data_IF_868674203644
#
_entry.id   IF_868674203644
#
_cell.length_a   1.000
_cell.length_b   1.000
_cell.length_c   1.000
_cell.angle_alpha   90.00
_cell.angle_beta   90.00
_cell.angle_gamma   90.00
#
_symmetry.space_group_name_H-M   'P 1'
#
loop_
_entity.id
_entity.type
_entity.pdbx_description
1 polymer ?
#
# COMPACT_ATOMS: atom_id res chain seq x y z
N UNK A 1 -60.06 -6.00 12.49
CA UNK A 1 -58.19 -6.01 12.06
C UNK A 1 -58.48 -4.47 11.50
N UNK A 2 -58.21 -3.26 12.13
CA UNK A 2 -57.65 -1.95 11.35
C UNK A 2 -57.00 -2.18 10.39
N UNK A 3 -57.13 -1.94 8.71
CA UNK A 3 -56.03 -1.74 8.21
C UNK A 3 -55.54 -0.36 8.28
N UNK A 4 -53.94 -0.50 8.54
CA UNK A 4 -52.96 0.40 8.90
C UNK A 4 -53.17 1.37 7.45
N UNK A 5 -53.69 3.00 7.25
CA UNK A 5 -53.56 3.60 6.23
C UNK A 5 -52.37 4.18 5.62
N UNK A 6 -52.19 3.79 4.09
CA UNK A 6 -51.36 4.53 3.45
C UNK A 6 -49.90 5.51 3.67
N UNK A 7 -50.43 6.09 4.68
CA UNK A 7 -49.22 7.06 5.10
C UNK A 7 -48.71 6.56 6.13
N UNK A 8 -48.90 5.36 6.92
CA UNK A 8 -48.13 4.62 7.95
C UNK A 8 -47.21 3.83 7.50
N UNK A 9 -47.89 3.16 6.58
CA UNK A 9 -46.94 2.07 5.49
C UNK A 9 -45.37 3.46 5.27
N UNK A 10 -45.79 3.73 4.47
CA UNK A 10 -45.02 5.29 3.67
C UNK A 10 -44.11 5.35 4.90
N UNK A 11 -44.38 6.32 6.12
CA UNK A 11 -43.52 6.12 7.17
C UNK A 11 -42.44 5.14 8.07
N UNK A 12 -43.52 3.80 7.80
CA UNK A 12 -42.09 2.43 8.34
C UNK A 12 -41.56 2.16 7.10
N UNK A 13 -41.76 2.43 5.77
CA UNK A 13 -40.65 1.92 5.07
C UNK A 13 -39.93 3.01 4.99
N UNK A 14 -39.70 4.56 5.27
CA UNK A 14 -39.00 5.46 5.05
C UNK A 14 -38.22 5.46 6.01
N UNK A 15 -38.65 4.90 7.35
CA UNK A 15 -37.89 4.72 8.68
C UNK A 15 -37.00 3.26 8.62
N UNK A 16 -37.39 2.42 8.06
CA UNK A 16 -37.04 1.28 7.80
C UNK A 16 -35.59 1.80 6.75
N UNK A 17 -36.03 2.02 5.74
CA UNK A 17 -35.03 2.69 4.60
C UNK A 17 -34.02 3.47 5.27
N UNK A 18 -34.68 4.26 6.37
CA UNK A 18 -33.31 5.32 6.89
C UNK A 18 -32.29 4.94 7.86
N UNK A 19 -33.09 3.73 8.67
CA UNK A 19 -32.20 2.81 9.48
C UNK A 19 -31.26 2.17 8.40
N UNK A 20 -31.58 1.27 7.72
CA UNK A 20 -30.90 0.25 6.57
C UNK A 20 -29.28 1.93 5.66
N UNK A 21 -29.86 3.14 5.90
CA UNK A 21 -29.07 3.83 5.76
C UNK A 21 -28.09 4.73 6.48
N UNK A 22 -28.58 4.41 8.10
CA UNK A 22 -27.73 4.92 9.16
C UNK A 22 -27.28 3.67 10.05
N UNK A 23 -27.31 2.45 9.45
CA UNK A 23 -26.65 1.01 9.66
C UNK A 23 -25.71 1.06 8.48
N UNK A 24 -25.15 1.69 7.51
CA UNK A 24 -23.77 2.01 7.03
C UNK A 24 -22.91 2.35 8.14
N UNK A 25 -23.01 1.30 9.29
CA UNK A 25 -21.30 1.31 9.89
C UNK A 25 -20.29 1.49 8.94
N UNK A 26 -19.89 3.07 8.81
CA UNK A 26 -18.68 3.07 8.40
C UNK A 26 -17.68 1.92 9.18
N UNK A 27 -17.31 1.17 8.20
CA UNK A 27 -16.58 -0.39 8.77
C UNK A 27 -15.14 0.59 8.49
N UNK A 28 -14.07 1.00 9.82
CA UNK A 28 -13.08 1.57 9.76
C UNK A 28 -12.09 0.60 9.21
N UNK A 29 -10.91 0.47 8.73
CA UNK A 29 -9.88 -0.20 8.03
C UNK A 29 -8.57 -0.10 9.18
N UNK A 30 -8.22 -1.08 9.65
CA UNK A 30 -6.53 -0.90 10.20
C UNK A 30 -5.83 -1.80 9.89
N UNK A 31 -4.84 -1.05 9.53
CA UNK A 31 -4.15 -1.23 8.38
C UNK A 31 -2.26 -1.36 9.03
N UNK A 32 -1.87 -2.91 8.98
CA UNK A 32 -0.24 -2.92 9.71
C UNK A 32 0.69 -3.63 8.44
N UNK A 33 1.73 -2.46 7.74
CA UNK A 33 2.37 -2.69 6.76
C UNK A 33 3.76 -2.89 8.19
N UNK A 34 4.12 -4.39 7.56
CA UNK A 34 5.59 -4.65 7.80
C UNK A 34 6.70 -4.91 6.57
N UNK A 35 7.82 -3.64 6.96
CA UNK A 35 8.35 -3.39 5.69
C UNK A 35 9.03 -2.78 5.68
N UNK A 36 9.73 -1.65 4.96
CA UNK A 36 10.84 -0.88 5.02
C UNK A 36 10.41 0.49 4.14
N UNK A 37 11.58 1.15 3.76
CA UNK A 37 11.26 2.20 3.10
C UNK A 37 10.19 2.32 1.74
N UNK A 38 9.87 0.82 0.88
CA UNK A 38 8.97 0.89 0.22
C UNK A 38 7.77 1.08 0.56
N UNK A 39 7.42 0.79 1.99
CA UNK A 39 6.14 0.67 2.33
C UNK A 39 5.82 2.07 3.27
N UNK A 40 6.79 2.44 3.67
CA UNK A 40 6.65 3.53 4.34
C UNK A 40 6.41 4.73 2.65
N UNK A 41 6.76 4.82 2.04
CA UNK A 41 6.67 5.40 0.49
C UNK A 41 5.22 4.97 0.38
N UNK A 42 4.79 3.77 0.04
CA UNK A 42 3.13 3.89 0.01
C UNK A 42 2.34 3.86 0.92
N UNK A 43 2.67 3.80 2.34
CA UNK A 43 1.81 4.13 3.54
C UNK A 43 1.75 6.08 3.46
N UNK A 44 2.30 6.77 3.00
CA UNK A 44 2.84 7.88 3.43
C UNK A 44 1.60 8.67 3.30
N UNK A 45 0.53 8.31 1.76
CA UNK A 45 -0.91 9.27 2.27
C UNK A 45 -1.90 8.35 2.00
N UNK A 46 -1.54 6.79 2.53
CA UNK A 46 -2.81 6.37 2.86
C UNK A 46 -3.86 6.58 3.41
N UNK A 47 -3.28 7.07 4.46
CA UNK A 47 -4.63 7.51 5.54
C UNK A 47 -5.44 8.55 5.33
N UNK A 48 -4.95 9.77 5.03
CA UNK A 48 -5.59 10.70 4.01
C UNK A 48 -6.15 10.07 3.32
N UNK A 49 -5.95 9.75 2.22
CA UNK A 49 -6.75 9.11 1.24
C UNK A 49 -8.15 8.68 1.21
N UNK A 50 -7.54 7.26 2.32
CA UNK A 50 -8.81 6.72 3.37
C UNK A 50 -9.87 7.89 3.75
N UNK A 51 -9.48 8.85 4.47
CA UNK A 51 -10.35 9.68 5.05
C UNK A 51 -11.48 10.52 3.89
N UNK A 52 -10.52 10.80 2.88
CA UNK A 52 -10.61 11.57 1.72
C UNK A 52 -12.44 10.85 1.38
N UNK A 53 -12.04 9.13 0.95
CA UNK A 53 -13.06 7.70 0.73
C UNK A 53 -13.92 7.76 1.74
N UNK A 54 -13.84 8.37 2.98
CA UNK A 54 -15.13 7.92 3.50
C UNK A 54 -14.57 6.44 4.38
N UNK A 55 -13.21 6.50 4.32
CA UNK A 55 -13.11 5.32 5.05
C UNK A 55 -12.28 5.53 6.40
N UNK A 56 -12.75 5.47 7.59
CA UNK A 56 -11.58 5.64 9.06
C UNK A 56 -10.94 4.60 8.89
N UNK A 57 -10.30 5.27 10.01
CA UNK A 57 -9.16 3.37 10.19
C UNK A 57 -7.51 4.52 10.95
N UNK A 58 -7.23 3.38 11.20
CA UNK A 58 -5.56 3.57 11.28
C UNK A 58 -4.61 2.97 10.15
N UNK A 59 -3.86 3.54 9.55
CA UNK A 59 -2.31 3.02 8.68
C UNK A 59 -1.15 2.84 9.25
N UNK A 60 -0.76 1.90 9.76
CA UNK A 60 0.68 1.57 11.19
C UNK A 60 1.73 0.68 9.83
N UNK A 61 2.96 1.54 9.81
CA UNK A 61 4.10 0.76 9.16
C UNK A 61 5.07 0.57 9.84
N UNK A 62 5.91 -0.45 10.38
CA UNK A 62 6.51 -0.92 11.03
C UNK A 62 7.73 -0.61 9.76
N UNK A 63 8.90 0.18 10.16
CA UNK A 63 9.99 0.77 9.03
C UNK A 63 10.72 0.25 9.63
N UNK A 64 12.00 -0.42 9.25
CA UNK A 64 13.69 -0.35 8.93
C UNK A 64 14.16 -0.53 7.43
N UNK A 65 15.12 0.95 7.55
CA UNK A 65 15.64 0.83 5.92
C UNK A 65 15.67 -0.28 5.39
N UNK A 66 16.01 -0.85 4.37
CA UNK A 66 16.60 -2.28 3.66
C UNK A 66 16.42 -3.06 4.46
N UNK A 67 14.79 -3.80 5.29
CA UNK A 67 14.53 -4.55 5.87
C UNK A 67 13.84 -5.59 4.44
N UNK A 68 14.78 -7.07 4.56
CA UNK A 68 14.59 -8.36 4.23
C UNK A 68 13.90 -8.80 4.86
N UNK A 69 13.09 -10.09 4.31
CA UNK A 69 12.07 -11.16 4.76
C UNK A 69 13.23 -11.76 6.14
N UNK A 70 13.95 -12.02 5.70
CA UNK A 70 14.94 -12.79 6.43
C UNK A 70 15.10 -12.17 8.10
N UNK A 71 15.39 -10.86 7.67
CA UNK A 71 15.60 -9.75 8.98
C UNK A 71 14.40 -9.02 9.70
N UNK A 72 13.05 -9.41 9.00
CA UNK A 72 11.40 -9.53 9.73
C UNK A 72 11.81 -10.61 11.09
N UNK A 73 11.83 -11.93 10.08
CA UNK A 73 12.13 -13.11 10.89
C UNK A 73 13.08 -13.07 12.10
N UNK A 74 14.02 -12.52 11.59
CA UNK A 74 15.50 -12.47 12.85
C UNK A 74 14.60 -12.01 14.34
N UNK A 75 14.27 -10.76 13.67
CA UNK A 75 13.65 -9.87 14.78
C UNK A 75 12.12 -10.30 15.28
N UNK A 76 11.25 -11.07 14.50
CA UNK A 76 10.41 -12.04 15.39
C UNK A 76 10.78 -13.14 16.37
N UNK A 77 12.22 -13.86 16.06
CA UNK A 77 12.84 -14.67 16.76
C UNK A 77 13.27 -14.16 18.42
N UNK A 78 13.71 -12.91 18.25
CA UNK A 78 14.42 -12.01 19.43
C UNK A 78 13.71 -11.62 19.96
N UNK A 79 12.53 -11.05 19.63
CA UNK A 79 11.67 -10.19 19.60
C UNK A 79 12.13 -8.56 19.76
N UNK A 80 12.76 -8.08 18.98
CA UNK A 80 13.72 -6.77 18.38
C UNK A 80 12.76 -5.57 18.24
N UNK A 81 12.65 -4.99 19.21
CA UNK A 81 11.75 -3.52 18.97
C UNK A 81 12.61 -2.52 18.56
N UNK A 82 12.97 -2.76 16.68
CA UNK A 82 14.25 -2.13 15.68
C UNK A 82 13.37 -1.48 15.33
N UNK A 83 11.69 -1.74 15.29
CA UNK A 83 11.00 -0.14 14.27
C UNK A 83 10.86 0.53 14.51
N UNK A 84 10.98 1.56 13.55
CA UNK A 84 10.34 2.59 13.72
C UNK A 84 8.82 2.48 13.18
N UNK A 85 8.08 3.14 14.81
CA UNK A 85 6.51 2.89 14.33
C UNK A 85 5.71 4.11 13.63
N UNK A 86 5.61 4.08 12.64
CA UNK A 86 5.13 5.04 12.04
C UNK A 86 3.52 5.00 12.17
N UNK A 87 2.81 6.17 12.09
CA UNK A 87 1.19 5.93 12.59
C UNK A 87 0.73 7.24 11.52
N UNK A 88 -0.19 6.69 10.47
CA UNK A 88 -0.78 7.83 9.60
C UNK A 88 0.28 8.54 8.54
N UNK A 89 1.32 7.46 8.20
CA UNK A 89 2.33 8.12 7.50
C UNK A 89 3.31 9.01 8.33
N UNK A 90 3.33 9.26 9.33
CA UNK A 90 4.76 9.79 10.11
C UNK A 90 4.89 8.78 11.37
N UNK A 91 6.31 9.28 11.40
CA UNK A 91 7.10 8.34 13.04
C UNK A 91 6.54 8.91 13.98
N UNK A 92 5.81 7.99 14.77
CA UNK A 92 5.24 8.54 16.29
C UNK A 92 6.26 8.65 17.80
N UNK A 93 7.66 8.73 17.32
CA UNK A 93 8.38 8.73 18.62
C UNK A 93 8.49 7.65 19.13
N UNK A 94 7.77 6.28 18.73
CA UNK A 94 8.13 5.28 19.44
C UNK A 94 8.73 4.25 18.28
N UNK A 95 9.79 3.09 19.18
CA UNK A 95 10.13 2.09 18.78
C UNK A 95 9.32 0.92 18.86
N UNK A 96 9.00 -0.48 18.15
CA UNK A 96 8.45 -1.06 18.32
C UNK A 96 8.55 -2.67 17.60
N UNK A 97 8.60 -3.85 18.37
CA UNK A 97 8.62 -4.91 18.04
C UNK A 97 7.40 -5.72 17.06
N UNK A 98 7.39 -6.59 16.01
CA UNK A 98 6.05 -7.13 15.13
C UNK A 98 5.34 -7.51 16.24
N UNK A 99 5.95 -7.97 17.75
CA UNK A 99 4.77 -8.87 18.47
C UNK A 99 4.45 -7.68 18.89
N UNK A 100 4.87 -6.69 19.21
CA UNK A 100 3.88 -5.24 19.85
C UNK A 100 3.11 -4.68 19.35
N UNK A 101 3.11 -4.64 17.62
CA UNK A 101 2.31 -4.38 16.87
C UNK A 101 0.92 -5.39 17.11
N UNK A 102 1.51 -6.30 16.70
CA UNK A 102 0.45 -7.62 16.25
C UNK A 102 -0.62 -7.25 17.72
N UNK A 103 0.22 -7.32 19.00
CA UNK A 103 -0.25 -7.66 20.21
C UNK A 103 -1.61 -6.22 20.55
N UNK A 104 -1.29 -5.39 19.80
CA UNK A 104 -2.25 -4.39 19.55
C UNK A 104 -3.34 -4.73 19.33
N UNK A 105 -3.77 -5.32 18.32
CA UNK A 105 -5.01 -6.43 17.53
C UNK A 105 -5.69 -5.33 17.22
N UNK A 106 -6.84 -5.60 16.57
CA UNK A 106 -7.81 -5.22 15.85
C UNK A 106 -7.64 -4.83 14.01
N UNK A 107 -6.63 -5.56 13.79
CA UNK A 107 -6.35 -5.36 12.39
C UNK A 107 -7.24 -5.87 11.42
N UNK A 108 -7.43 -5.49 10.19
CA UNK A 108 -8.00 -5.55 8.98
C UNK A 108 -7.00 -6.34 7.59
N UNK A 109 -5.88 -5.49 7.94
CA UNK A 109 -5.36 -5.95 6.56
C UNK A 109 -3.58 -5.65 7.37
N UNK A 110 -2.95 -6.89 7.20
CA UNK A 110 -1.60 -7.08 7.11
C UNK A 110 -0.59 -7.20 5.87
N UNK A 111 0.55 -6.50 6.19
CA UNK A 111 1.10 -6.71 4.63
C UNK A 111 2.50 -7.18 4.87
N UNK A 112 3.41 -8.06 4.12
CA UNK A 112 4.66 -8.16 3.47
C UNK A 112 5.00 -7.97 2.83
N UNK A 113 6.34 -7.66 2.78
CA UNK A 113 6.82 -7.53 1.34
C UNK A 113 8.46 -7.90 1.33
N UNK A 114 9.13 -8.15 0.52
CA UNK A 114 10.63 -8.57 0.58
C UNK A 114 11.10 -7.21 0.01
N UNK A 115 12.21 -6.83 0.72
CA UNK A 115 13.44 -5.54 0.23
C UNK A 115 13.69 -5.58 -1.52
N UNK A 116 13.23 -4.23 -1.73
CA UNK A 116 13.60 -4.28 -3.24
C UNK A 116 14.74 -4.41 -3.92
N UNK A 117 15.84 -4.85 -3.58
CA UNK A 117 16.85 -5.08 -4.10
C UNK A 117 16.86 -6.80 -4.52
N UNK A 118 16.04 -7.75 -3.47
CA UNK A 118 15.80 -9.05 -3.69
C UNK A 118 14.14 -9.22 -4.02
N UNK A 119 13.31 -7.81 -4.44
CA UNK A 119 12.07 -8.58 -4.80
C UNK A 119 12.17 -9.40 -5.91
N UNK A 120 12.64 -9.60 -6.74
CA UNK A 120 12.30 -9.72 -8.00
C UNK A 120 13.35 -11.69 -7.76
N UNK A 121 13.95 -12.04 -6.82
CA UNK A 121 14.76 -13.07 -6.32
C UNK A 121 13.78 -13.63 -5.51
N UNK A 122 12.78 -14.77 -6.27
CA UNK A 122 11.84 -16.11 -5.69
C UNK A 122 12.33 -17.00 -4.70
N UNK A 123 13.77 -17.14 -4.72
CA UNK A 123 14.05 -17.91 -3.83
C UNK A 123 15.15 -17.51 -2.63
N UNK A 124 14.84 -15.57 -2.18
CA UNK A 124 15.32 -15.14 -0.88
C UNK A 124 13.61 -14.96 -0.37
N UNK A 125 12.52 -15.59 -0.86
CA UNK A 125 11.25 -15.09 0.02
C UNK A 125 11.36 -16.24 0.75
N UNK A 126 11.65 -17.35 0.89
CA UNK A 126 11.63 -18.82 1.54
C UNK A 126 12.77 -18.80 2.70
N UNK A 127 12.51 -19.77 3.91
CA UNK A 127 11.62 -19.98 4.17
C UNK A 127 10.80 -19.10 4.89
N UNK A 128 11.39 -17.80 4.79
CA UNK A 128 10.87 -16.00 5.82
C UNK A 128 9.71 -16.13 5.50
N UNK A 129 9.29 -15.59 4.25
CA UNK A 129 7.89 -15.67 3.77
C UNK A 129 6.52 -16.08 4.59
N UNK A 130 7.16 -17.83 4.40
CA UNK A 130 5.98 -18.85 5.13
C UNK A 130 6.11 -18.66 7.12
N UNK A 131 7.31 -18.10 7.32
CA UNK A 131 7.47 -18.42 8.85
C UNK A 131 6.72 -17.42 9.34
N UNK A 132 7.00 -15.95 8.76
CA UNK A 132 6.21 -14.73 8.90
C UNK A 132 4.62 -14.99 8.98
N UNK A 133 3.77 -15.78 7.71
CA UNK A 133 3.03 -15.68 7.99
C UNK A 133 2.50 -16.49 8.91
N UNK A 134 2.84 -17.70 9.20
CA UNK A 134 2.32 -18.41 10.69
C UNK A 134 2.31 -17.61 11.72
N UNK A 135 3.97 -17.23 11.59
CA UNK A 135 3.18 -16.30 12.95
C UNK A 135 2.40 -15.30 13.32
N UNK A 136 2.15 -14.43 12.02
CA UNK A 136 1.22 -13.16 11.79
C UNK A 136 -0.23 -14.11 12.24
N UNK A 137 -0.82 -15.16 11.41
CA UNK A 137 -1.93 -15.50 11.50
C UNK A 137 -2.34 -16.41 13.00
N UNK A 138 -1.12 -16.56 13.73
CA UNK A 138 -1.16 -17.08 14.80
C UNK A 138 -1.34 -16.28 16.02
N UNK A 139 -1.45 -14.61 15.96
CA UNK A 139 -1.41 -14.10 16.65
C UNK A 139 -2.94 -12.90 16.54
N UNK A 140 -3.10 -12.43 14.63
CA UNK A 140 -3.73 -11.88 13.66
C UNK A 140 -4.72 -12.21 12.85
N UNK A 141 -5.39 -13.55 13.75
CA UNK A 141 -6.67 -14.56 12.33
C UNK A 141 -7.11 -14.49 11.97
N UNK A 142 -7.60 -13.24 12.00
CA UNK A 142 -8.92 -12.24 11.53
C UNK A 142 -8.55 -11.18 10.44
N UNK A 143 -6.96 -11.19 10.74
CA UNK A 143 -6.62 -10.09 9.30
C UNK A 143 -6.29 -11.09 7.88
N UNK A 144 -6.28 -9.92 6.94
CA UNK A 144 -6.40 -10.20 5.92
C UNK A 144 -4.34 -10.37 5.58
N UNK A 145 -3.93 -10.99 5.06
CA UNK A 145 -2.50 -10.93 4.71
C UNK A 145 -2.68 -10.55 3.21
N UNK A 146 -1.71 -9.93 2.70
CA UNK A 146 -1.79 -9.27 1.70
C UNK A 146 0.05 -9.30 1.53
N UNK A 147 0.43 -9.34 -0.01
CA UNK A 147 1.67 -9.00 -0.56
C UNK A 147 1.57 -7.92 -1.44
N UNK A 148 2.95 -6.79 -0.83
CA UNK A 148 2.83 -5.77 -1.37
C UNK A 148 4.02 -5.83 -2.55
N UNK A 149 3.14 -6.03 -4.03
CA UNK A 149 3.99 -5.80 -5.01
C UNK A 149 4.87 -4.62 -5.03
N UNK A 150 6.55 -4.54 -5.05
CA UNK A 150 7.51 -3.06 -4.77
C UNK A 150 7.61 -3.41 -6.20
N UNK A 151 7.98 -1.72 -6.98
CA UNK A 151 8.45 -1.33 -8.19
C UNK A 151 9.83 -1.23 -8.49
N UNK A 152 10.58 -1.98 -9.78
CA UNK A 152 11.80 -1.64 -10.45
C UNK A 152 12.19 -0.23 -9.78
N UNK A 153 13.60 -0.44 -10.04
CA UNK A 153 14.31 1.24 -10.23
C UNK A 153 14.17 1.65 -11.53
N UNK A 154 14.52 3.33 -11.62
CA UNK A 154 14.86 4.18 -12.49
C UNK A 154 15.75 3.29 -13.04
N UNK A 155 15.73 3.51 -14.77
CA UNK A 155 16.53 3.22 -15.93
C UNK A 155 18.22 3.84 -15.37
N UNK A 156 18.09 4.60 -14.78
CA UNK A 156 19.45 5.29 -14.47
C UNK A 156 19.91 5.27 -12.73
N UNK A 157 19.12 4.29 -11.94
CA UNK A 157 19.22 3.96 -10.91
C UNK A 157 20.49 3.67 -10.54
N UNK A 158 21.81 4.40 -9.48
CA UNK A 158 23.04 3.55 -8.82
C UNK A 158 22.84 2.95 -7.75
N UNK A 159 21.94 2.27 -7.18
CA UNK A 159 21.34 1.25 -6.15
C UNK A 159 22.45 0.21 -6.60
N UNK A 160 23.07 0.01 -5.66
CA UNK A 160 24.13 -1.73 -5.68
C UNK A 160 23.41 -2.59 -6.21
N UNK A 161 22.40 -3.20 -5.81
CA UNK A 161 21.55 -4.31 -5.96
C UNK A 161 20.78 -4.12 -7.59
N UNK A 162 21.05 -3.05 -8.16
CA UNK A 162 20.75 -2.66 -10.03
C UNK A 162 21.37 -3.85 -10.58
N UNK A 163 22.29 -4.41 -10.56
CA UNK A 163 22.99 -4.85 -11.37
C UNK A 163 22.96 -6.47 -11.16
N UNK A 164 21.97 -7.02 -10.55
CA UNK A 164 21.18 -8.16 -10.28
C UNK A 164 20.41 -8.26 -11.21
N UNK A 165 20.03 -7.60 -12.28
CA UNK A 165 18.93 -7.27 -12.69
C UNK A 165 19.77 -6.80 -14.10
N UNK A 166 20.83 -6.65 -14.17
CA UNK A 166 21.55 -6.45 -15.18
C UNK A 166 21.57 -4.76 -15.92
N UNK A 167 21.49 -4.22 -14.54
CA UNK A 167 20.89 -2.55 -14.44
C UNK A 167 19.65 -2.61 -15.40
N UNK A 168 18.93 -3.45 -15.67
CA UNK A 168 17.60 -2.75 -16.74
C UNK A 168 16.30 -3.08 -15.96
N UNK A 169 15.94 -1.79 -16.17
CA UNK A 169 14.51 -1.40 -15.53
C UNK A 169 13.25 -2.86 -15.68
N UNK A 170 13.09 -2.39 -17.09
CA UNK A 170 12.22 -3.62 -17.36
C UNK A 170 12.51 -5.02 -16.86
N UNK A 171 13.68 -5.70 -16.86
CA UNK A 171 14.03 -6.98 -16.46
C UNK A 171 13.67 -6.59 -15.27
N UNK A 172 14.07 -5.80 -14.33
CA UNK A 172 13.59 -5.92 -12.79
C UNK A 172 12.23 -5.68 -12.45
N UNK A 173 11.78 -5.19 -13.28
CA UNK A 173 10.24 -5.44 -13.48
C UNK A 173 9.62 -6.63 -13.52
N UNK A 174 9.85 -7.25 -14.72
CA UNK A 174 9.53 -8.96 -15.14
C UNK A 174 9.86 -10.03 -13.88
N UNK A 175 11.33 -9.75 -13.68
CA UNK A 175 11.46 -10.49 -12.38
C UNK A 175 10.62 -10.47 -11.16
N UNK A 176 10.47 -9.24 -11.13
CA UNK A 176 9.72 -8.77 -9.69
C UNK A 176 8.17 -9.70 -10.17
N UNK A 177 7.65 -9.44 -10.99
CA UNK A 177 6.30 -9.80 -11.51
C UNK A 177 6.38 -11.64 -11.14
N UNK A 178 7.18 -11.83 -11.79
CA UNK A 178 7.32 -13.28 -11.90
C UNK A 178 7.49 -13.78 -10.03
N UNK A 179 8.18 -13.43 -9.47
CA UNK A 179 8.70 -13.98 -8.44
C UNK A 179 7.15 -13.50 -7.35
N UNK A 180 6.90 -12.57 -7.26
CA UNK A 180 5.23 -11.88 -6.65
C UNK A 180 4.18 -13.13 -7.16
N UNK A 181 4.00 -13.32 -8.26
CA UNK A 181 3.09 -14.52 -8.87
C UNK A 181 3.52 -15.43 -8.23
N UNK A 182 4.47 -16.19 -8.34
CA UNK A 182 5.02 -17.32 -7.46
C UNK A 182 4.86 -17.53 -6.06
N UNK A 183 5.10 -16.03 -5.13
CA UNK A 183 4.81 -16.53 -4.41
C UNK A 183 3.52 -16.25 -3.63
N UNK A 184 2.86 -15.77 -4.55
CA UNK A 184 1.24 -15.37 -4.09
C UNK A 184 0.56 -16.66 -4.14
N UNK A 185 0.60 -17.77 -5.77
CA UNK A 185 0.06 -18.98 -5.36
C UNK A 185 1.03 -19.74 -4.88
N UNK A 186 1.79 -20.10 -3.65
CA UNK A 186 2.31 -20.26 -2.79
C UNK A 186 1.92 -19.93 -1.82
N UNK A 187 1.55 -19.08 -1.32
CA UNK A 187 0.96 -18.97 0.27
C UNK A 187 -0.85 -18.43 -0.07
N UNK A 188 -1.18 -18.18 -1.26
CA UNK A 188 -2.20 -17.94 -1.31
C UNK A 188 -2.85 -16.27 -0.82
N UNK A 189 -1.42 -15.75 -0.91
CA UNK A 189 -1.56 -14.05 -0.32
C UNK A 189 -2.14 -13.48 -2.00
N UNK A 190 -3.27 -12.21 -1.92
CA UNK A 190 -3.64 -11.99 -2.91
C UNK A 190 -2.55 -10.38 -2.17
N UNK A 191 -1.84 -9.90 -3.84
CA UNK A 191 -0.92 -8.63 -4.28
C UNK A 191 -1.65 -7.30 -4.17
N UNK A 192 -0.74 -6.21 -4.12
CA UNK A 192 -0.90 -5.15 -3.83
C UNK A 192 -0.05 -4.84 -4.98
N UNK A 193 -0.66 -4.26 -5.90
CA UNK A 193 -0.25 -4.48 -7.27
C UNK A 193 0.46 -3.00 -7.46
N UNK A 194 1.56 -2.44 -6.92
CA UNK A 194 2.23 -0.82 -6.78
C UNK A 194 3.17 -1.48 -8.03
N UNK A 195 3.91 -2.15 -7.65
CA UNK A 195 4.95 -1.89 -9.29
C UNK A 195 4.36 -2.33 -10.64
N UNK A 196 3.54 -2.67 -10.70
CA UNK A 196 2.21 -2.39 -12.13
C UNK A 196 1.31 -1.23 -12.21
N UNK A 197 1.52 -1.03 -11.39
CA UNK A 197 0.77 0.53 -11.48
C UNK A 197 2.04 1.56 -11.37
N UNK A 198 3.49 1.40 -11.03
CA UNK A 198 4.72 2.62 -11.10
C UNK A 198 4.66 2.39 -13.02
N UNK A 199 4.96 0.95 -13.26
CA UNK A 199 5.06 0.24 -14.63
C UNK A 199 4.08 1.15 -15.59
N UNK A 200 2.98 1.44 -15.03
CA UNK A 200 2.05 1.52 -16.12
C UNK A 200 2.10 3.36 -15.96
N UNK A 201 2.40 4.39 -15.14
CA UNK A 201 2.45 5.25 -14.61
C UNK A 201 3.43 5.88 -15.67
N UNK A 202 4.61 5.15 -15.52
CA UNK A 202 6.09 5.67 -16.52
C UNK A 202 5.94 5.02 -18.22
N UNK A 203 4.58 4.76 -18.26
CA UNK A 203 4.55 4.45 -20.13
C UNK A 203 3.48 5.62 -20.66
N UNK A 204 3.22 6.84 -19.47
CA UNK A 204 1.89 7.96 -19.47
C UNK A 204 2.98 9.55 -19.44
N UNK A 205 2.90 9.78 -20.00
CA UNK A 205 2.85 11.83 -19.99
C UNK A 205 2.69 12.29 -18.85
N UNK A 206 3.23 12.58 -17.92
CA UNK A 206 4.47 13.42 -17.87
C UNK A 206 5.71 12.65 -17.48
N UNK A 207 5.01 11.16 -17.20
CA UNK A 207 6.34 10.20 -16.33
C UNK A 207 7.27 9.62 -17.18
N UNK A 208 7.02 9.64 -18.96
CA UNK A 208 7.99 8.58 -20.28
C UNK A 208 9.26 9.49 -19.71
N UNK A 209 10.08 8.80 -18.44
CA UNK A 209 11.68 9.43 -17.95
C UNK A 209 12.68 9.29 -19.52
N UNK A 210 12.70 8.38 -20.34
CA UNK A 210 13.47 8.21 -21.04
C UNK A 210 13.53 9.22 -22.30
N UNK A 211 12.58 9.69 -22.47
CA UNK A 211 12.05 11.06 -23.24
C UNK A 211 12.14 12.61 -22.57
N UNK A 212 12.63 12.16 -21.19
CA UNK A 212 12.47 13.89 -20.92
C UNK A 212 11.95 14.12 -19.55
N UNK A 213 10.97 13.29 -19.66
CA UNK A 213 9.41 13.02 -18.47
C UNK A 213 9.59 13.38 -17.50
N UNK A 214 9.00 13.37 -16.52
CA UNK A 214 9.01 13.36 -14.92
C UNK A 214 9.63 12.22 -13.93
N UNK A 215 10.77 11.93 -13.37
CA UNK A 215 11.11 11.02 -12.46
C UNK A 215 9.79 10.47 -11.52
N UNK A 216 9.02 9.74 -11.19
CA UNK A 216 8.43 8.90 -10.19
C UNK A 216 9.46 8.62 -8.74
N UNK A 217 10.92 8.49 -9.17
CA UNK A 217 11.68 8.49 -8.20
C UNK A 217 12.48 9.93 -7.77
N UNK A 218 12.71 9.58 -6.58
CA UNK A 218 13.45 10.84 -5.67
C UNK A 218 14.99 10.45 -5.92
N UNK A 219 15.56 9.66 -5.99
CA UNK A 219 17.10 8.98 -5.89
C UNK A 219 16.98 7.57 -6.97
N UNK A 220 16.02 7.09 -7.95
CA UNK A 220 16.42 6.38 -8.71
C UNK A 220 15.77 4.86 -8.05
N UNK A 221 15.25 5.15 -7.20
CA UNK A 221 14.38 3.69 -6.44
C UNK A 221 13.07 3.87 -5.59
N UNK A 222 13.37 5.38 -4.26
CA UNK A 222 12.47 5.43 -3.60
C UNK A 222 11.17 6.73 -4.09
N UNK A 223 10.03 6.67 -3.98
CA UNK A 223 8.98 7.20 -4.96
C UNK A 223 9.01 8.96 -4.06
N UNK A 224 9.22 9.64 -5.31
CA UNK A 224 8.93 11.39 -5.35
C UNK A 224 8.26 11.40 -4.13
N UNK A 225 8.43 12.46 -3.18
CA UNK A 225 7.53 12.69 -2.10
C UNK A 225 5.91 13.07 -2.67
N UNK A 226 5.63 13.56 -3.37
CA UNK A 226 4.44 13.85 -3.90
C UNK A 226 3.91 13.00 -5.16
N UNK A 227 3.96 12.78 -6.27
CA UNK A 227 3.21 12.12 -7.26
C UNK A 227 3.73 10.81 -6.97
N UNK A 228 5.18 10.14 -6.99
CA UNK A 228 5.35 8.78 -6.75
C UNK A 228 4.60 8.42 -5.14
N UNK A 229 4.24 8.75 -4.22
CA UNK A 229 3.89 8.49 -3.00
C UNK A 229 2.25 8.14 -3.12
N UNK A 230 2.22 9.26 -3.74
CA UNK A 230 0.35 9.72 -4.08
C UNK A 230 0.11 8.13 -5.02
N UNK A 231 0.72 7.87 -5.64
CA UNK A 231 0.30 6.63 -6.77
C UNK A 231 0.05 5.40 -6.19
N UNK A 232 1.20 5.50 -5.22
CA UNK A 232 1.46 3.64 -4.45
C UNK A 232 -0.07 3.99 -3.19
N UNK A 233 -0.16 5.06 -2.20
CA UNK A 233 -1.53 5.25 -1.88
C UNK A 233 -2.64 4.79 -2.53
N UNK A 234 -2.78 5.50 -3.87
CA UNK A 234 -4.25 5.33 -4.04
C UNK A 234 -4.09 3.96 -4.85
N UNK A 235 -2.91 3.36 -5.32
CA UNK A 235 -2.76 1.91 -5.12
C UNK A 235 -3.73 0.89 -3.99
N UNK A 236 -3.00 1.21 -3.07
CA UNK A 236 -3.58 1.14 -1.33
C UNK A 236 -4.77 0.86 -1.60
N UNK A 237 -5.41 2.00 -1.67
CA UNK A 237 -6.29 2.69 -0.91
C UNK A 237 -7.51 1.95 -2.14
N UNK A 238 -7.66 2.05 -3.37
CA UNK A 238 -8.48 1.20 -4.18
C UNK A 238 -8.48 -0.44 -4.24
N UNK A 239 -7.06 -1.09 -4.16
CA UNK A 239 -7.28 -2.27 -4.17
C UNK A 239 -7.83 -3.05 -2.20
N UNK A 240 -7.45 -1.92 -1.45
CA UNK A 240 -8.06 -2.83 -0.09
C UNK A 240 -9.75 -2.44 -0.05
N UNK A 241 -10.07 -0.88 -0.60
CA UNK A 241 -11.43 -0.63 0.27
C UNK A 241 -12.31 -1.10 -1.41
N UNK A 242 -11.81 -1.37 -2.10
CA UNK A 242 -12.73 -1.53 -3.97
C UNK A 242 -12.70 -0.33 -4.12
N UNK A 243 -13.20 0.62 -3.42
CA UNK A 243 -13.86 1.84 -3.89
C UNK A 243 -12.65 2.37 -5.05
N UNK A 244 -13.16 3.22 -6.28
CA UNK A 244 -12.60 3.69 -6.94
C UNK A 244 -12.08 5.02 -6.25
N UNK A 245 -10.62 4.92 -7.28
CA UNK A 245 -9.38 5.88 -6.63
C UNK A 245 -9.47 7.61 -7.48
N UNK A 246 -10.89 7.63 -8.76
CA UNK A 246 -11.08 8.69 -9.83
C UNK A 246 -12.11 9.04 -8.64
N UNK A 247 -13.04 9.16 -7.81
CA UNK A 247 -13.87 9.45 -7.14
C UNK A 247 -13.03 10.10 -5.82
N UNK A 248 -12.27 9.76 -5.95
CA UNK A 248 -11.18 10.43 -4.51
C UNK A 248 -10.50 12.01 -4.61
N UNK A 249 -11.26 12.94 -3.91
CA UNK A 249 -10.81 14.05 -3.93
C UNK A 249 -9.64 14.45 -3.14
N UNK A 250 -8.60 13.34 -2.45
CA UNK A 250 -7.47 13.88 -1.79
C UNK A 250 -6.59 15.00 -2.43
N UNK A 251 -5.73 15.33 -3.02
CA UNK A 251 -4.62 16.52 -3.02
C UNK A 251 -3.54 15.94 -2.09
N UNK A 252 -2.45 15.88 -2.40
CA UNK A 252 -1.16 15.55 -1.49
C UNK A 252 -1.22 16.95 -1.05
N UNK A 253 -0.65 17.72 0.13
CA UNK A 253 -0.46 19.07 0.64
C UNK A 253 1.01 19.29 0.30
N UNK A 254 1.49 20.40 -0.52
CA UNK A 254 2.56 20.94 -0.17
C UNK A 254 3.58 21.23 0.72
N UNK A 255 3.73 20.74 2.01
CA UNK A 255 4.57 20.84 2.64
C UNK A 255 5.93 19.82 2.48
N UNK A 256 5.32 19.12 1.57
CA UNK A 256 6.62 17.84 1.18
C UNK A 256 6.61 17.56 -0.34
N UNK A 257 6.32 19.08 -1.02
CA UNK A 257 7.16 19.29 -2.12
C UNK A 257 8.26 20.24 -1.82
N UNK A 258 9.57 20.25 -2.57
CA UNK A 258 10.50 20.98 -2.42
C UNK A 258 9.09 22.48 -2.97
N UNK A 259 9.72 24.01 -2.06
CA UNK A 259 9.59 24.95 -1.82
C UNK A 259 9.08 25.34 -3.16
N UNK A 260 7.92 25.83 -3.25
CA UNK A 260 7.10 26.50 -4.45
C UNK A 260 6.39 25.67 -5.55
N UNK A 261 6.88 24.29 -5.74
CA UNK A 261 5.76 23.57 -6.53
C UNK A 261 4.56 23.28 -6.16
N UNK A 262 3.76 23.91 -6.62
CA UNK A 262 2.43 23.08 -6.92
C UNK A 262 1.89 22.04 -7.53
N UNK A 263 0.98 21.43 -6.85
CA UNK A 263 0.67 20.26 -6.98
C UNK A 263 -0.68 20.09 -8.34
N UNK A 264 0.10 19.36 -9.39
CA UNK A 264 -0.84 19.53 -10.64
C UNK A 264 -2.10 18.91 -10.51
N UNK A 265 -3.21 18.83 -11.14
CA UNK A 265 -4.65 17.93 -10.85
C UNK A 265 -4.02 17.55 -12.01
N UNK A 266 -3.74 17.50 -13.14
CA UNK A 266 -3.43 17.06 -14.75
C UNK A 266 -2.57 15.59 -14.27
N UNK A 267 -1.62 16.07 -13.37
CA UNK A 267 -0.51 14.57 -13.03
C UNK A 267 -1.30 14.17 -12.25
N UNK A 268 -2.25 14.51 -11.14
CA UNK A 268 -2.62 13.29 -10.46
C UNK A 268 -3.55 12.53 -11.06
N UNK A 269 -4.49 13.15 -12.16
CA UNK A 269 -5.57 12.23 -12.96
C UNK A 269 -5.17 11.15 -13.55
N UNK A 270 -3.48 11.33 -14.21
CA UNK A 270 -2.45 10.27 -14.73
C UNK A 270 -2.53 9.55 -13.78
N UNK A 271 -2.16 9.88 -12.60
CA UNK A 271 -1.80 8.46 -11.54
C UNK A 271 -2.98 7.90 -11.33
N UNK A 272 -4.10 8.53 -10.89
CA UNK A 272 -5.52 8.19 -10.76
C UNK A 272 -5.59 7.04 -11.63
N UNK A 273 -5.92 7.57 -12.93
CA UNK A 273 -5.79 6.57 -14.17
C UNK A 273 -4.74 5.17 -13.99
N UNK A 274 -4.09 5.19 -13.57
CA UNK A 274 -2.93 4.40 -13.99
C UNK A 274 -3.28 3.70 -12.54
N UNK A 275 -3.31 4.07 -11.05
CA UNK A 275 -3.94 2.76 -10.29
C UNK A 275 -5.10 2.33 -10.47
N UNK A 276 -6.64 3.12 -10.96
CA UNK A 276 -7.27 2.27 -11.19
C UNK A 276 -7.10 1.38 -12.50
N UNK A 277 -6.76 1.59 -13.12
CA UNK A 277 -6.62 0.85 -14.39
C UNK A 277 -5.44 -0.90 -13.86
N UNK A 278 -5.05 -0.63 -13.15
CA UNK A 278 -4.24 -1.57 -12.77
C UNK A 278 -5.11 -2.51 -11.32
N UNK A 279 -5.99 -1.44 -10.35
CA UNK A 279 -6.86 -2.74 -9.42
C UNK A 279 -8.06 -3.30 -9.80
N UNK A 280 -8.09 -2.77 -11.08
CA UNK A 280 -9.74 -3.15 -12.04
C UNK A 280 -9.21 -4.28 -12.75
N UNK A 281 -8.20 -4.67 -13.43
CA UNK A 281 -8.11 -6.19 -13.92
C UNK A 281 -7.89 -7.19 -12.95
#
# INVERSE_FOLDING_TARGET
>A
MAEKTPKLRIKEFLRHTLKQWLILEVMGMNILAIGNSFSQDATRYLHEIMQAGGVPGRVVNLYIGGCSLERHWNNVRTDAADYEYELNGQFSGRMSSIRQALDEGGWDVITLQQVSGLSGIENTYYPYIDELIDYVKARAPKARLMLHKTWAYEQDSTHADFPRYDSDQRKMYDCICKACDTVSKHTDLSIIPCGDAVQAARAAEPFVYENGGMSLCRDGFHMSLVYGRYLLGAVWYETLTGQSVLDNGYVPCAPLAPEGVAVDDKVLDVLRGAAHKICTR
#
